data_IF_360572710443
#
_entry.id   IF_360572710443
#
_cell.length_a   1.000
_cell.length_b   1.000
_cell.length_c   1.000
_cell.angle_alpha   90.00
_cell.angle_beta   90.00
_cell.angle_gamma   90.00
#
_symmetry.space_group_name_H-M   'P 1'
#
loop_
_entity.id
_entity.type
_entity.pdbx_description
1 polymer ?
#
# COMPACT_ATOMS: atom_id res chain seq x y z
N UNK A 1 44.67 -19.47 -49.10
CA UNK A 1 44.30 -20.75 -48.12
C UNK A 1 44.63 -20.36 -46.70
N UNK A 2 43.28 -20.30 -45.74
CA UNK A 2 42.89 -19.26 -44.66
C UNK A 2 43.05 -20.13 -43.48
N UNK A 3 42.85 -18.98 -42.55
CA UNK A 3 42.01 -19.09 -41.50
C UNK A 3 42.68 -17.99 -40.38
N UNK A 4 42.31 -16.62 -40.50
CA UNK A 4 41.96 -16.18 -39.00
C UNK A 4 41.24 -16.36 -37.97
N UNK A 5 41.78 -16.61 -36.82
CA UNK A 5 40.75 -17.27 -35.84
C UNK A 5 39.76 -15.68 -34.80
N UNK A 6 39.00 -15.64 -35.23
CA UNK A 6 38.02 -14.51 -34.54
C UNK A 6 38.23 -14.53 -33.30
N UNK A 7 38.51 -13.64 -32.34
CA UNK A 7 38.12 -14.11 -31.15
C UNK A 7 36.78 -13.37 -30.32
N UNK A 8 35.97 -14.30 -30.27
CA UNK A 8 35.12 -14.30 -29.41
C UNK A 8 34.78 -13.28 -27.77
N UNK A 9 34.17 -12.88 -28.16
CA UNK A 9 33.65 -11.78 -26.99
C UNK A 9 32.88 -11.99 -26.26
N UNK A 10 33.83 -12.30 -25.12
CA UNK A 10 33.16 -12.91 -23.75
C UNK A 10 32.72 -11.72 -22.74
N UNK A 11 31.52 -11.21 -23.21
CA UNK A 11 30.91 -10.16 -22.01
C UNK A 11 29.25 -10.57 -22.41
N UNK A 12 29.34 -11.50 -21.48
CA UNK A 12 27.62 -11.73 -21.53
C UNK A 12 27.24 -12.45 -20.04
N UNK A 13 26.36 -12.32 -19.37
CA UNK A 13 26.03 -13.12 -18.46
C UNK A 13 26.24 -12.87 -16.88
N UNK A 14 26.32 -11.82 -15.98
CA UNK A 14 26.06 -11.87 -15.06
C UNK A 14 24.33 -11.37 -14.82
N UNK A 15 23.72 -12.72 -14.98
CA UNK A 15 22.33 -12.82 -14.85
C UNK A 15 21.86 -13.11 -13.19
N UNK A 16 21.09 -12.04 -13.21
CA UNK A 16 20.46 -12.35 -12.22
C UNK A 16 20.82 -13.62 -11.49
N UNK A 17 21.15 -13.56 -10.13
CA UNK A 17 21.26 -14.60 -9.42
C UNK A 17 19.97 -14.93 -8.71
N UNK A 18 19.37 -15.94 -8.82
CA UNK A 18 17.85 -16.22 -8.20
C UNK A 18 18.66 -15.86 -6.72
N UNK A 19 17.51 -14.89 -6.22
CA UNK A 19 17.66 -14.11 -4.71
C UNK A 19 17.20 -15.81 -3.93
N UNK A 20 18.28 -16.24 -3.08
CA UNK A 20 17.44 -17.24 -2.16
C UNK A 20 16.28 -16.64 -1.62
N UNK A 21 15.46 -18.03 -1.69
CA UNK A 21 13.75 -17.54 -1.29
C UNK A 21 13.56 -18.82 0.17
N UNK A 22 12.99 -18.22 1.12
CA UNK A 22 13.20 -19.12 1.95
C UNK A 22 11.76 -19.42 2.36
N UNK A 23 10.79 -20.27 2.08
CA UNK A 23 9.17 -20.12 2.03
C UNK A 23 9.22 -20.43 4.42
N UNK A 24 8.14 -20.03 4.08
CA UNK A 24 8.06 -18.98 5.81
C UNK A 24 6.74 -19.12 6.52
N UNK A 25 6.24 -19.22 7.32
CA UNK A 25 5.10 -19.22 7.74
C UNK A 25 4.97 -18.48 9.22
N UNK A 26 4.14 -17.93 9.90
CA UNK A 26 4.23 -17.12 11.25
C UNK A 26 2.66 -16.24 11.11
N UNK A 27 3.16 -15.46 12.74
CA UNK A 27 2.41 -14.43 12.60
C UNK A 27 2.82 -12.80 12.35
N UNK A 28 2.27 -11.66 11.52
CA UNK A 28 3.14 -10.49 11.52
C UNK A 28 1.73 -9.52 11.91
N UNK A 29 1.75 -8.89 12.82
CA UNK A 29 1.12 -7.66 12.97
C UNK A 29 -0.57 -8.48 13.47
N UNK A 30 -0.48 -9.09 13.56
CA UNK A 30 -2.09 -9.98 14.37
C UNK A 30 -2.57 -10.64 12.89
N UNK A 31 -1.71 -11.19 11.92
CA UNK A 31 -2.19 -11.66 10.72
C UNK A 31 -1.55 -12.77 10.40
N UNK A 32 -2.21 -13.78 10.17
CA UNK A 32 -1.67 -15.29 9.69
C UNK A 32 -0.49 -14.94 8.42
N UNK A 33 0.94 -15.33 7.86
CA UNK A 33 1.29 -15.17 6.85
C UNK A 33 2.15 -16.31 6.48
N UNK A 34 2.00 -16.81 5.46
CA UNK A 34 2.35 -17.58 4.46
C UNK A 34 3.30 -17.25 3.39
N UNK A 35 4.53 -17.33 3.16
CA UNK A 35 5.30 -16.30 2.32
C UNK A 35 6.43 -16.63 2.30
N UNK A 36 7.40 -16.32 1.06
CA UNK A 36 8.70 -16.79 0.73
C UNK A 36 9.71 -15.06 1.40
N UNK A 37 10.67 -15.35 1.48
CA UNK A 37 11.62 -14.40 2.14
C UNK A 37 12.98 -14.15 1.49
N UNK A 38 13.85 -13.53 1.55
CA UNK A 38 14.63 -13.03 0.74
C UNK A 38 16.22 -13.55 1.81
N UNK A 39 16.03 -14.08 2.81
CA UNK A 39 16.90 -14.08 3.70
C UNK A 39 16.72 -15.21 5.11
N UNK A 40 17.48 -15.86 5.69
CA UNK A 40 17.06 -17.06 6.66
C UNK A 40 16.89 -16.22 7.48
N UNK A 41 17.72 -15.04 8.04
CA UNK A 41 16.88 -14.26 9.11
C UNK A 41 16.20 -13.54 9.35
N UNK A 42 15.01 -13.24 7.80
CA UNK A 42 13.70 -12.77 7.72
C UNK A 42 12.91 -14.09 7.84
N UNK A 43 13.27 -15.46 7.42
CA UNK A 43 12.51 -16.29 7.63
C UNK A 43 12.42 -16.74 9.97
N UNK A 44 13.82 -17.12 9.90
CA UNK A 44 13.52 -16.97 11.59
C UNK A 44 12.76 -16.04 12.39
N UNK A 45 13.45 -14.53 11.65
CA UNK A 45 12.15 -13.14 12.51
C UNK A 45 10.97 -13.64 12.62
N UNK A 46 10.40 -13.98 11.43
CA UNK A 46 8.89 -14.36 11.24
C UNK A 46 8.11 -15.58 11.78
N UNK A 47 9.15 -16.44 11.74
CA UNK A 47 8.58 -17.87 12.88
C UNK A 47 8.87 -18.21 14.07
N UNK A 48 10.07 -17.49 14.54
CA UNK A 48 10.90 -17.81 16.07
C UNK A 48 10.83 -16.57 16.78
N UNK A 49 11.24 -15.28 16.06
CA UNK A 49 11.57 -14.14 16.83
C UNK A 49 10.44 -13.36 17.31
N UNK A 50 9.68 -12.72 16.40
CA UNK A 50 8.09 -12.22 16.57
C UNK A 50 7.41 -13.17 17.47
N UNK A 51 7.05 -14.40 17.47
CA UNK A 51 6.05 -15.33 18.29
C UNK A 51 6.50 -15.00 19.67
N UNK A 52 7.30 -14.50 20.41
CA UNK A 52 7.97 -14.03 21.71
C UNK A 52 8.58 -15.56 22.31
N UNK A 53 8.02 -16.11 21.66
CA UNK A 53 8.56 -17.51 22.37
C UNK A 53 9.87 -17.28 22.93
N UNK A 54 10.06 -16.87 24.34
CA UNK A 54 11.31 -16.73 25.15
C UNK A 54 11.58 -17.77 25.80
N UNK A 55 12.34 -18.16 24.66
CA UNK A 55 13.36 -19.88 24.65
C UNK A 55 14.16 -19.46 25.83
N UNK A 56 13.81 -19.64 26.63
CA UNK A 56 15.46 -19.77 27.99
C UNK A 56 16.54 -20.08 27.09
N UNK A 57 17.50 -18.90 27.84
CA UNK A 57 18.84 -19.16 27.12
C UNK A 57 19.37 -20.60 26.93
N UNK A 58 19.40 -20.70 25.11
CA UNK A 58 20.08 -22.19 25.38
C UNK A 58 18.85 -23.13 24.63
N UNK A 59 17.66 -22.54 24.21
CA UNK A 59 16.51 -23.28 23.46
C UNK A 59 16.28 -22.83 22.54
N UNK A 60 16.79 -21.34 21.95
CA UNK A 60 16.33 -20.86 20.94
C UNK A 60 16.75 -22.05 19.55
N UNK A 61 15.95 -21.83 18.28
CA UNK A 61 16.07 -22.64 17.07
C UNK A 61 17.37 -22.49 16.62
N UNK A 62 17.85 -21.34 16.68
CA UNK A 62 18.96 -20.99 15.98
C UNK A 62 19.66 -19.69 16.99
N UNK A 63 20.45 -20.01 18.12
CA UNK A 63 20.82 -18.92 18.95
C UNK A 63 21.56 -18.04 18.44
N UNK A 64 22.75 -18.47 17.40
CA UNK A 64 23.52 -17.52 16.22
C UNK A 64 22.67 -16.60 15.95
N UNK A 65 21.41 -17.07 15.04
CA UNK A 65 20.93 -15.64 14.56
C UNK A 65 20.09 -14.80 15.58
N UNK A 66 19.51 -15.27 16.32
CA UNK A 66 19.33 -14.50 17.75
C UNK A 66 19.80 -13.07 17.87
N UNK A 67 20.99 -14.11 18.27
CA UNK A 67 21.88 -13.12 18.84
C UNK A 67 22.75 -12.10 17.96
N UNK A 68 22.10 -12.36 16.58
CA UNK A 68 22.80 -11.14 15.58
C UNK A 68 21.72 -10.54 15.07
N UNK A 69 20.79 -10.83 15.16
CA UNK A 69 19.50 -9.96 15.26
C UNK A 69 19.49 -8.99 16.58
N UNK A 70 19.26 -9.60 17.71
CA UNK A 70 19.53 -8.95 18.71
C UNK A 70 20.43 -7.60 18.70
N UNK A 71 21.84 -8.19 18.78
CA UNK A 71 23.10 -7.24 17.98
C UNK A 71 22.88 -5.90 16.97
N UNK A 72 22.03 -6.39 16.02
CA UNK A 72 21.82 -5.44 15.01
C UNK A 72 20.38 -4.45 15.57
N UNK A 73 19.55 -4.81 16.07
CA UNK A 73 18.54 -4.46 16.27
C UNK A 73 19.11 -3.00 17.50
N UNK A 74 19.96 -3.55 18.26
CA UNK A 74 20.33 -2.66 19.57
C UNK A 74 21.25 -1.40 19.04
N UNK A 75 21.56 -1.68 17.42
CA UNK A 75 22.24 -0.40 17.05
C UNK A 75 21.51 0.91 17.04
N UNK A 76 20.19 0.09 16.25
CA UNK A 76 19.24 0.69 15.58
C UNK A 76 18.02 1.46 16.16
N UNK A 77 17.58 0.76 17.29
CA UNK A 77 16.34 0.68 18.49
C UNK A 77 16.34 1.72 19.56
N UNK A 78 15.49 2.96 19.54
CA UNK A 78 14.32 2.95 20.38
C UNK A 78 12.89 3.85 19.42
N UNK A 79 13.31 3.96 18.07
CA UNK A 79 12.04 5.20 17.79
C UNK A 79 11.66 4.37 16.66
N UNK A 80 10.42 4.12 16.45
CA UNK A 80 9.74 4.00 14.79
C UNK A 80 11.12 3.86 13.70
N UNK A 81 11.25 2.78 13.18
CA UNK A 81 12.22 2.72 11.89
C UNK A 81 12.23 3.73 11.33
N UNK A 82 12.90 5.15 10.90
CA UNK A 82 12.98 5.55 10.29
C UNK A 82 13.68 5.25 8.73
N UNK A 83 13.71 6.20 8.01
CA UNK A 83 14.11 5.95 7.05
C UNK A 83 16.14 5.24 6.65
N UNK A 84 16.72 5.89 7.84
CA UNK A 84 17.75 5.86 7.82
C UNK A 84 18.34 4.06 8.40
N UNK A 85 16.88 3.84 9.59
CA UNK A 85 17.52 3.21 10.36
C UNK A 85 16.70 1.91 9.43
N UNK A 86 15.33 2.23 8.63
CA UNK A 86 15.26 0.80 7.45
C UNK A 86 16.66 0.23 6.78
N UNK A 87 17.12 1.50 6.28
CA UNK A 87 17.92 1.27 5.27
C UNK A 87 19.44 0.36 5.71
N UNK A 88 19.89 0.64 7.48
CA UNK A 88 20.47 -0.14 7.56
C UNK A 88 20.01 -1.86 8.16
N UNK A 89 18.97 -1.72 8.56
CA UNK A 89 18.43 -3.01 8.69
C UNK A 89 18.05 -3.66 7.53
N UNK A 90 18.10 -2.91 6.07
CA UNK A 90 18.02 -3.60 4.77
C UNK A 90 19.89 -3.88 4.51
N UNK A 91 20.91 -3.27 5.05
CA UNK A 91 21.76 -3.65 4.35
C UNK A 91 22.60 -4.67 5.61
N UNK A 92 22.29 -4.56 6.79
CA UNK A 92 23.01 -5.50 8.29
C UNK A 92 22.00 -7.21 7.76
N UNK A 93 20.67 -7.39 7.37
CA UNK A 93 20.35 -8.75 7.51
C UNK A 93 19.62 -8.95 6.35
N UNK A 94 18.32 -8.09 5.83
CA UNK A 94 17.43 -8.12 4.57
C UNK A 94 16.93 -7.00 3.95
N UNK A 95 16.10 -6.86 2.88
CA UNK A 95 15.34 -5.96 2.94
C UNK A 95 13.69 -6.93 3.35
N UNK A 96 13.68 -7.90 3.32
CA UNK A 96 12.56 -8.56 3.62
C UNK A 96 12.06 -8.38 5.58
N UNK A 97 13.59 -8.46 5.73
CA UNK A 97 13.52 -8.16 7.50
C UNK A 97 13.12 -6.68 7.86
N UNK A 98 14.09 -5.88 6.78
CA UNK A 98 13.30 -4.39 7.89
C UNK A 98 12.17 -4.05 7.09
N UNK A 99 11.76 -4.53 6.40
CA UNK A 99 9.87 -4.65 5.92
C UNK A 99 9.08 -5.24 7.21
N UNK A 100 9.16 -6.38 8.03
CA UNK A 100 8.42 -7.29 8.76
C UNK A 100 9.30 -6.60 9.99
N UNK A 101 10.08 -6.14 10.08
CA UNK A 101 10.63 -5.01 11.39
C UNK A 101 9.83 -3.71 11.79
N UNK A 102 9.37 -3.12 10.50
CA UNK A 102 8.80 -2.23 10.23
C UNK A 102 7.37 -2.15 10.42
N UNK A 103 6.68 -3.20 9.92
CA UNK A 103 5.13 -3.40 10.03
C UNK A 103 5.23 -3.91 11.81
N UNK A 104 6.36 -4.53 12.32
CA UNK A 104 6.04 -5.32 13.71
C UNK A 104 6.17 -3.89 14.68
N UNK A 105 6.93 -3.21 14.74
CA UNK A 105 7.03 -1.78 15.11
C UNK A 105 5.81 -0.83 15.26
N UNK A 106 5.10 -0.25 13.78
CA UNK A 106 4.04 0.14 13.33
C UNK A 106 2.79 -0.66 14.07
N UNK A 107 2.67 -1.52 14.23
CA UNK A 107 1.93 -2.13 14.89
C UNK A 107 1.91 -2.18 16.21
N UNK A 108 3.24 -2.37 17.33
CA UNK A 108 3.22 -1.80 18.42
C UNK A 108 2.64 -0.75 19.02
N UNK A 109 2.26 0.20 18.13
CA UNK A 109 1.80 1.59 18.23
C UNK A 109 0.27 1.10 18.51
N UNK A 110 -0.61 1.68 19.94
CA UNK A 110 -1.96 1.35 19.55
C UNK A 110 -2.71 2.01 19.17
N UNK A 111 -2.44 2.87 18.16
CA UNK A 111 -3.36 3.69 17.76
C UNK A 111 -3.34 3.11 16.27
N UNK A 112 -2.52 2.67 15.61
CA UNK A 112 -2.23 2.09 14.98
C UNK A 112 -2.59 0.53 14.82
N UNK A 113 -2.86 -0.47 15.75
CA UNK A 113 -3.50 -1.55 16.21
C UNK A 113 -4.73 -1.61 16.14
N UNK A 114 -4.96 -0.30 16.45
CA UNK A 114 -6.71 -0.08 16.90
C UNK A 114 -7.10 0.54 15.06
N UNK A 115 -6.30 0.74 14.53
CA UNK A 115 -6.77 1.30 13.07
C UNK A 115 -7.19 -0.02 12.51
N UNK A 116 -5.78 -0.93 12.42
CA UNK A 116 -5.97 -2.05 11.43
C UNK A 116 -6.78 -3.02 12.11
N UNK A 117 -6.75 -3.37 13.28
CA UNK A 117 -8.19 -3.75 14.13
C UNK A 117 -9.53 -3.89 13.35
N UNK A 118 -9.88 -2.33 13.64
CA UNK A 118 -11.08 -1.69 13.50
C UNK A 118 -11.36 -2.14 11.31
N UNK A 119 -10.19 -1.97 10.66
CA UNK A 119 -10.43 -2.17 9.09
C UNK A 119 -10.48 -3.42 8.91
N UNK A 120 -10.02 -4.77 9.58
CA UNK A 120 -9.51 -6.16 9.82
C UNK A 120 -11.70 -6.50 9.80
N UNK A 121 -12.08 -5.64 11.00
CA UNK A 121 -13.17 -6.07 11.23
C UNK A 121 -14.03 -5.62 10.20
N UNK A 122 -13.82 -4.27 9.88
CA UNK A 122 -15.21 -4.27 8.52
C UNK A 122 -14.70 -4.92 7.26
N UNK A 123 -13.73 -5.27 6.82
CA UNK A 123 -13.33 -6.38 6.22
C UNK A 123 -14.32 -7.45 6.16
N UNK A 124 -14.33 -8.32 7.26
CA UNK A 124 -14.87 -9.60 7.62
C UNK A 124 -16.21 -9.47 7.45
N UNK A 125 -16.94 -8.07 8.15
CA UNK A 125 -18.36 -7.62 8.23
C UNK A 125 -18.50 -7.60 6.88
N UNK A 126 -18.06 -7.22 5.72
CA UNK A 126 -18.21 -6.29 4.37
C UNK A 126 -18.46 -8.41 3.33
N UNK A 127 -17.30 -9.01 4.10
CA UNK A 127 -16.78 -10.33 3.20
C UNK A 127 -18.40 -11.22 3.61
N UNK A 128 -18.80 -11.20 4.92
CA UNK A 128 -19.71 -11.69 4.79
C UNK A 128 -21.02 -11.41 5.17
N UNK A 129 -21.16 -10.54 5.13
CA UNK A 129 -22.70 -9.04 4.66
C UNK A 129 -23.45 -10.01 3.42
N UNK A 130 -24.84 -10.47 3.80
CA UNK A 130 -25.23 -9.90 2.00
C UNK A 130 -25.44 -9.27 1.79
N UNK A 131 -25.96 -9.45 0.39
CA UNK A 131 -26.06 -8.08 -1.06
C UNK A 131 -27.22 -7.76 -0.37
N UNK A 132 -28.21 -8.06 0.05
CA UNK A 132 -29.32 -6.99 1.17
C UNK A 132 -29.13 -6.41 1.58
N UNK A 133 -28.08 -6.27 2.86
CA UNK A 133 -27.37 -6.00 3.83
C UNK A 133 -27.13 -4.92 3.55
N UNK A 134 -25.92 -5.06 2.44
CA UNK A 134 -24.63 -4.08 1.70
C UNK A 134 -25.35 -2.87 1.35
N UNK A 135 -26.88 -3.42 0.39
CA UNK A 135 -27.48 -2.43 -0.12
C UNK A 135 -28.30 -1.11 0.99
N UNK A 136 -28.94 -2.10 1.64
CA UNK A 136 -29.36 -1.83 3.12
C UNK A 136 -28.52 -0.88 3.46
N UNK A 137 -27.22 -0.82 4.22
CA UNK A 137 -26.65 0.08 4.64
C UNK A 137 -26.37 1.18 3.68
N UNK A 138 -26.17 1.18 2.39
CA UNK A 138 -25.82 2.00 1.52
C UNK A 138 -26.52 3.00 1.22
N UNK A 139 -28.37 2.65 1.36
CA UNK A 139 -29.39 3.78 1.35
C UNK A 139 -29.21 5.09 1.51
N UNK A 140 -28.69 5.04 2.66
CA UNK A 140 -28.94 6.81 3.76
C UNK A 140 -27.36 7.67 2.56
N UNK A 141 -26.56 6.63 2.18
CA UNK A 141 -25.36 7.59 1.31
C UNK A 141 -25.94 8.00 -0.19
N UNK A 142 -27.19 7.03 -1.02
CA UNK A 142 -27.72 7.53 -1.94
C UNK A 142 -27.50 8.96 -2.54
N UNK A 143 -27.83 9.77 -1.46
CA UNK A 143 -27.65 11.32 -1.84
C UNK A 143 -26.39 12.12 -1.77
N UNK A 144 -25.16 11.57 -2.23
CA UNK A 144 -23.54 12.12 -2.12
C UNK A 144 -23.37 11.51 -3.78
N UNK A 145 -22.59 12.75 -4.05
CA UNK A 145 -22.28 12.46 -5.41
C UNK A 145 -21.05 11.43 -5.17
N UNK A 146 -20.34 10.36 -5.56
CA UNK A 146 -19.11 9.84 -5.74
C UNK A 146 -18.46 10.11 -6.87
N UNK A 147 -17.29 10.98 -6.41
CA UNK A 147 -16.67 11.35 -8.14
C UNK A 147 -14.86 10.71 -8.06
N UNK A 148 -14.58 10.11 -8.84
CA UNK A 148 -13.67 9.54 -9.03
C UNK A 148 -12.70 10.10 -9.70
N UNK A 149 -10.98 10.00 -9.17
CA UNK A 149 -9.79 10.94 -10.07
C UNK A 149 -8.65 9.80 -9.81
N UNK A 150 -8.76 9.64 -11.20
CA UNK A 150 -7.95 8.40 -12.01
C UNK A 150 -6.21 8.52 -11.58
N UNK A 151 -5.27 7.49 -11.60
CA UNK A 151 -3.80 7.41 -11.52
C UNK A 151 -3.18 7.74 -12.86
N UNK A 152 -2.02 7.37 -12.41
CA UNK A 152 -0.91 7.70 -13.63
C UNK A 152 -1.88 6.51 -14.98
N UNK A 153 -1.47 6.42 -15.96
CA UNK A 153 -1.47 5.88 -16.99
C UNK A 153 -2.95 4.91 -17.44
N UNK A 154 -4.02 6.11 -17.01
CA UNK A 154 -5.15 5.27 -16.54
C UNK A 154 -5.92 4.71 -18.21
N UNK A 155 -5.71 5.23 -19.23
CA UNK A 155 -6.04 5.29 -20.54
C UNK A 155 -5.50 4.38 -21.23
N UNK A 156 -3.65 4.40 -21.19
CA UNK A 156 -3.17 3.83 -21.72
C UNK A 156 -2.97 2.31 -21.04
N UNK A 157 -3.17 2.07 -20.11
CA UNK A 157 -2.89 0.71 -19.21
C UNK A 157 -3.57 0.78 -18.25
N UNK A 158 -5.22 -0.16 -18.74
CA UNK A 158 -6.21 -0.50 -18.32
C UNK A 158 -6.09 -1.66 -16.96
N UNK A 159 -4.63 -2.05 -17.19
CA UNK A 159 -4.18 -3.67 -16.10
C UNK A 159 -4.21 -3.30 -14.91
N UNK A 160 -3.55 -2.03 -14.99
CA UNK A 160 -3.80 -1.62 -13.47
C UNK A 160 -4.76 -0.84 -12.37
N UNK A 161 -6.07 -1.11 -12.99
CA UNK A 161 -7.20 -0.68 -12.67
C UNK A 161 -7.73 1.00 -11.91
N UNK A 162 -6.21 1.87 -12.68
CA UNK A 162 -6.04 3.02 -12.32
C UNK A 162 -7.08 4.42 -13.06
N UNK A 163 -8.26 3.46 -13.85
CA UNK A 163 -9.38 4.13 -14.07
C UNK A 163 -10.70 4.16 -12.36
N UNK A 164 -11.16 3.05 -12.20
CA UNK A 164 -11.66 2.84 -11.09
C UNK A 164 -12.55 2.41 -11.66
N UNK A 165 -12.76 1.50 -12.96
CA UNK A 165 -13.70 1.16 -13.72
C UNK A 165 -14.65 0.53 -13.32
N UNK A 166 -14.11 -0.98 -12.81
CA UNK A 166 -15.02 -2.43 -11.56
C UNK A 166 -15.81 -1.00 -10.87
N UNK A 167 -14.94 -0.31 -9.96
CA UNK A 167 -15.51 -0.03 -8.71
C UNK A 167 -16.75 1.19 -9.17
N UNK A 168 -16.69 1.73 -10.28
CA UNK A 168 -17.73 2.87 -10.86
C UNK A 168 -18.73 1.94 -11.43
N UNK A 169 -18.49 0.62 -11.92
CA UNK A 169 -19.38 -0.29 -12.26
C UNK A 169 -20.32 -0.73 -11.11
N UNK A 170 -19.75 -1.35 -10.03
CA UNK A 170 -20.19 -1.80 -8.86
C UNK A 170 -21.14 -0.75 -8.26
N UNK A 171 -20.78 0.66 -7.91
CA UNK A 171 -21.32 1.64 -7.78
C UNK A 171 -22.90 1.91 -8.38
N UNK A 172 -22.78 1.91 -9.39
CA UNK A 172 -23.83 2.04 -10.37
C UNK A 172 -24.63 0.40 -9.88
N UNK A 173 -24.22 -0.42 -10.21
CA UNK A 173 -25.14 -1.86 -9.86
C UNK A 173 -26.07 -1.23 -8.48
N UNK A 174 -25.04 -0.82 -7.41
CA UNK A 174 -25.96 -0.13 -6.13
C UNK A 174 -26.81 0.59 -6.22
N UNK A 175 -27.26 1.64 -7.19
CA UNK A 175 -27.70 2.82 -7.03
C UNK A 175 -27.56 4.47 -7.58
N UNK A 176 -25.82 4.27 -7.33
CA UNK A 176 -25.59 5.37 -7.17
C UNK A 176 -25.22 5.76 -8.70
N UNK A 177 -24.82 7.11 -8.96
CA UNK A 177 -24.62 7.95 -10.21
C UNK A 177 -22.65 8.23 -9.89
N UNK A 178 -21.37 7.26 -9.85
CA UNK A 178 -20.19 7.43 -9.73
C UNK A 178 -20.22 8.45 -11.17
N UNK A 179 -19.79 9.66 -10.34
CA UNK A 179 -18.99 10.51 -11.62
C UNK A 179 -17.03 10.18 -11.63
N UNK A 180 -16.53 10.82 -12.96
CA UNK A 180 -15.42 11.03 -12.66
C UNK A 180 -14.64 11.68 -13.69
N UNK A 181 -13.53 12.50 -13.22
CA UNK A 181 -12.80 13.57 -13.47
C UNK A 181 -11.78 13.07 -14.34
N UNK A 182 -12.02 13.53 -15.77
CA UNK A 182 -10.54 13.28 -16.25
C UNK A 182 -9.74 13.99 -16.16
N UNK A 183 -8.26 13.48 -16.19
CA UNK A 183 -7.11 14.38 -15.91
C UNK A 183 -6.23 13.81 -17.26
N UNK A 184 -5.14 14.94 -17.47
CA UNK A 184 -3.77 14.69 -18.01
C UNK A 184 -3.35 13.53 -18.13
N UNK A 185 -3.17 12.42 -18.25
CA UNK A 185 -2.39 10.91 -17.97
C UNK A 185 -1.11 11.28 -17.71
N UNK A 186 -0.24 12.28 -18.75
CA UNK A 186 0.98 12.47 -18.60
C UNK A 186 1.50 13.87 -17.55
N UNK A 187 0.32 14.26 -17.78
CA UNK A 187 -0.05 16.00 -17.19
C UNK A 187 0.97 15.53 -15.66
N UNK A 188 1.35 17.14 -15.20
CA UNK A 188 2.15 17.77 -13.91
C UNK A 188 0.86 18.04 -13.15
N UNK A 189 1.74 17.20 -11.84
CA UNK A 189 0.34 17.38 -10.70
C UNK A 189 -0.26 18.65 -10.69
N UNK A 190 0.31 19.60 -10.86
CA UNK A 190 -0.30 20.89 -11.04
C UNK A 190 -1.67 21.48 -11.53
N UNK A 191 -1.50 20.93 -13.12
CA UNK A 191 -2.08 20.95 -14.52
C UNK A 191 -3.12 19.89 -13.79
N UNK A 192 -3.09 18.83 -13.29
CA UNK A 192 -4.03 18.04 -13.25
C UNK A 192 -4.59 18.79 -11.57
N UNK A 193 -4.35 19.10 -10.71
CA UNK A 193 -4.91 19.85 -9.90
C UNK A 193 -5.66 21.25 -10.15
N UNK A 194 -5.22 21.74 -11.38
CA UNK A 194 -6.49 22.85 -11.74
C UNK A 194 -7.51 22.37 -12.58
N UNK A 195 -7.52 21.33 -13.27
CA UNK A 195 -8.49 20.45 -13.71
C UNK A 195 -9.34 19.96 -12.55
N UNK A 196 -9.31 19.18 -11.87
CA UNK A 196 -9.90 18.90 -10.61
C UNK A 196 -10.50 19.78 -9.96
N UNK A 197 -10.05 20.77 -9.66
CA UNK A 197 -10.75 22.06 -8.74
C UNK A 197 -11.66 22.82 -9.67
N UNK A 198 -11.97 22.69 -10.87
CA UNK A 198 -12.55 23.25 -11.69
C UNK A 198 -13.88 22.50 -11.84
N UNK A 199 -13.78 20.86 -11.92
CA UNK A 199 -14.46 19.88 -12.45
C UNK A 199 -15.45 19.17 -10.93
N UNK A 200 -14.54 19.70 -9.82
CA UNK A 200 -15.14 19.73 -8.19
C UNK A 200 -16.21 21.00 -7.99
N UNK A 201 -15.67 22.20 -8.44
CA UNK A 201 -16.89 23.34 -8.09
C UNK A 201 -17.88 23.49 -8.77
N UNK A 202 -18.03 22.94 -10.34
CA UNK A 202 -19.13 22.47 -10.84
C UNK A 202 -19.98 21.59 -10.81
N UNK A 203 -19.37 20.60 -9.62
CA UNK A 203 -20.52 19.61 -9.28
C UNK A 203 -20.45 20.26 -7.61
N UNK A 204 -19.88 20.92 -7.09
CA UNK A 204 -20.19 21.37 -5.85
C UNK A 204 -21.38 22.56 -6.15
N UNK A 205 -21.88 23.52 -7.27
CA UNK A 205 -23.37 24.05 -7.55
C UNK A 205 -24.49 22.81 -8.30
N UNK A 206 -24.05 21.57 -7.87
CA UNK A 206 -25.49 20.67 -8.12
C UNK A 206 -25.42 20.07 -7.19
N UNK A 207 -24.68 19.69 -6.41
CA UNK A 207 -24.63 18.59 -5.45
C UNK A 207 -24.51 19.14 -3.52
N UNK A 208 -25.24 18.78 -2.87
CA UNK A 208 -24.76 19.22 -1.32
C UNK A 208 -23.73 18.50 -0.60
N UNK A 209 -23.78 17.07 -1.42
CA UNK A 209 -22.62 16.18 -0.82
C UNK A 209 -22.06 15.84 -1.85
N UNK A 210 -20.47 15.66 -2.28
CA UNK A 210 -19.59 15.28 -2.56
C UNK A 210 -18.63 13.95 -1.93
N UNK A 211 -18.06 13.01 -2.34
CA UNK A 211 -17.07 12.40 -2.23
C UNK A 211 -16.28 12.51 -3.61
N UNK A 212 -14.72 12.44 -2.99
CA UNK A 212 -13.47 12.66 -3.84
C UNK A 212 -12.37 10.86 -3.77
N UNK A 213 -12.70 10.47 -4.69
CA UNK A 213 -12.36 9.21 -4.62
C UNK A 213 -10.73 9.19 -5.53
N UNK A 214 -9.68 8.83 -5.19
CA UNK A 214 -8.99 8.83 -5.95
C UNK A 214 -7.45 8.34 -5.68
N UNK A 215 -6.58 7.94 -6.37
CA UNK A 215 -5.21 6.58 -5.94
C UNK A 215 -4.34 7.16 -7.08
N UNK A 216 -3.34 6.81 -6.18
CA UNK A 216 -1.65 7.01 -6.73
C UNK A 216 -1.12 8.52 -7.21
N UNK A 217 -1.22 8.57 -8.21
CA UNK A 217 -0.85 10.05 -9.11
C UNK A 217 -1.89 10.98 -8.60
N UNK A 218 -3.19 10.62 -8.64
CA UNK A 218 -4.30 11.10 -8.38
C UNK A 218 -4.49 11.78 -6.91
N UNK A 219 -3.91 11.56 -6.13
CA UNK A 219 -3.80 11.67 -4.42
C UNK A 219 -3.23 12.93 -4.49
N UNK A 220 -2.13 13.45 -4.62
CA UNK A 220 -1.19 14.81 -4.79
C UNK A 220 -2.18 16.13 -5.56
N UNK A 221 -2.75 15.74 -6.49
CA UNK A 221 -3.37 16.33 -7.11
C UNK A 221 -4.83 16.79 -6.82
N UNK A 222 -5.65 15.68 -6.07
CA UNK A 222 -6.91 16.11 -5.20
C UNK A 222 -6.07 16.76 -4.11
N UNK A 223 -5.23 16.58 -3.29
CA UNK A 223 -4.76 17.38 -1.88
C UNK A 223 -4.46 18.74 -2.45
N UNK A 224 -3.94 19.33 -3.38
CA UNK A 224 -4.40 20.46 -4.28
C UNK A 224 -4.95 21.11 -4.64
N UNK A 225 -5.78 20.49 -5.41
CA UNK A 225 -7.17 20.88 -5.99
C UNK A 225 -8.15 20.98 -4.13
N UNK A 226 -8.33 20.54 -3.44
CA UNK A 226 -8.82 20.52 -1.98
C UNK A 226 -8.41 22.05 -1.79
N UNK A 227 -7.34 21.87 -1.29
CA UNK A 227 -6.50 23.64 -0.83
C UNK A 227 -7.21 24.43 -1.45
N UNK A 228 -7.10 24.30 -3.07
CA UNK A 228 -7.31 25.70 -3.89
C UNK A 228 -8.57 25.87 -3.44
N UNK A 229 -9.50 25.12 -3.11
CA UNK A 229 -11.37 25.51 -2.57
C UNK A 229 -11.55 25.80 -1.28
N UNK A 230 -10.27 25.81 -0.75
CA UNK A 230 -10.48 25.73 0.89
C UNK A 230 -11.26 27.05 1.50
N UNK A 231 -12.18 27.34 1.65
CA UNK A 231 -12.69 28.80 2.22
C UNK A 231 -13.71 28.77 0.97
N UNK A 232 -13.50 28.63 -0.29
CA UNK A 232 -14.42 28.77 -1.24
C UNK A 232 -16.30 28.13 -0.36
N UNK A 233 -17.23 28.91 -0.47
CA UNK A 233 -18.20 29.02 0.37
C UNK A 233 -18.90 27.82 -0.74
N UNK A 234 -18.88 27.42 -1.83
CA UNK A 234 -19.94 27.07 -2.91
C UNK A 234 -18.62 25.43 -3.11
N UNK A 235 -17.68 25.18 -1.93
CA UNK A 235 -16.73 23.97 -2.09
C UNK A 235 -17.53 23.41 -0.77
N UNK A 236 -18.15 23.40 0.14
CA UNK A 236 -18.51 23.22 1.31
C UNK A 236 -19.35 22.28 1.56
N UNK A 237 -19.36 22.05 0.33
CA UNK A 237 -20.40 20.06 0.24
C UNK A 237 -19.22 19.15 -0.02
N UNK A 238 -17.73 19.60 -0.63
CA UNK A 238 -16.96 18.39 -0.95
C UNK A 238 -16.10 17.67 0.28
N UNK A 239 -16.38 16.61 0.51
CA UNK A 239 -15.23 15.55 1.49
C UNK A 239 -14.85 14.81 0.71
#
# INVERSE_FOLDING_TARGET
>A
MPRFVLPLLALGLSACAPFARYETAGTLAGQSVETRVDSREAAYYLENYLPGESYPPGQQADPDLATRIDETLAEVDPAPADREGLSDLSRALSTDFATMHFVSRLYADAGNRRMQDRFLELVDELSNASQEKIIADLEPYHGYKIVFVPGYAYRSNLANGADFRRQRELLTELGFDPGFIETEELGTVEVNADIITRELRALAGQHDQIVVVSTSKGGPEVAIALDALRGDPQASSIK
#
